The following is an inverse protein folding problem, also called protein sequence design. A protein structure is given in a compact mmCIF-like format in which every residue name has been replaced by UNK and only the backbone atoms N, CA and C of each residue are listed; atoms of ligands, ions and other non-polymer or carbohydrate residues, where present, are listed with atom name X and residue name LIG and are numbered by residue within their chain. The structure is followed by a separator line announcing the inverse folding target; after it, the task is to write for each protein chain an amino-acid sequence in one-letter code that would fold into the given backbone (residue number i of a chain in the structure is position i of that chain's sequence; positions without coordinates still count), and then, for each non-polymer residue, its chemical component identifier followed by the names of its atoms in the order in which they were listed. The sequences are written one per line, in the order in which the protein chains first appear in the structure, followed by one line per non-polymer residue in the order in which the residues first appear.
data_IF_996543171628
#
_entry.id   IF_996543171628
#
_cell.length_a   1.000
_cell.length_b   1.000
_cell.length_c   1.000
_cell.angle_alpha   90.00
_cell.angle_beta   90.00
_cell.angle_gamma   90.00
#
_symmetry.space_group_name_H-M   'P 1'
#
loop_
_entity.id
_entity.type
_entity.pdbx_description
1 polymer ?
#
# COMPACT_ATOMS: atom_id res chain seq x y z
N UNK A 1 -9.80 -21.66 16.82
CA UNK A 1 -9.66 -20.26 16.97
C UNK A 1 -9.99 -19.73 15.38
N UNK A 2 -10.93 -18.79 14.71
CA UNK A 2 -10.90 -18.36 13.22
C UNK A 2 -9.54 -17.73 13.09
N UNK A 3 -9.35 -18.51 11.74
CA UNK A 3 -7.90 -17.39 10.98
C UNK A 3 -8.33 -15.84 10.95
N UNK A 4 -7.16 -15.65 11.51
CA UNK A 4 -7.07 -14.01 10.44
C UNK A 4 -7.21 -13.56 9.25
N UNK A 5 -8.26 -12.68 9.15
CA UNK A 5 -7.96 -12.03 7.69
C UNK A 5 -7.32 -10.83 7.85
N UNK A 6 -6.27 -10.57 6.68
CA UNK A 6 -5.57 -9.67 6.82
C UNK A 6 -5.79 -8.92 5.06
N UNK A 7 -6.44 -7.75 4.74
CA UNK A 7 -6.38 -6.96 3.98
C UNK A 7 -5.70 -6.11 3.32
N UNK A 8 -5.23 -6.28 2.20
CA UNK A 8 -4.78 -4.90 1.20
C UNK A 8 -5.58 -4.00 0.58
N UNK A 9 -4.97 -2.79 0.25
CA UNK A 9 -5.63 -1.78 -0.54
C UNK A 9 -4.58 -1.53 -1.04
N UNK A 10 -4.54 -1.45 -2.56
CA UNK A 10 -3.77 -0.55 -3.28
C UNK A 10 -2.92 -0.96 -4.49
N UNK A 11 -1.64 -0.85 -4.83
CA UNK A 11 -1.29 -1.35 -6.30
C UNK A 11 -0.94 -2.64 -6.89
N UNK A 12 -1.62 -3.01 -7.56
CA UNK A 12 -0.47 -4.15 -8.20
C UNK A 12 -0.28 -4.36 -9.62
N UNK A 13 1.19 -4.42 -9.75
CA UNK A 13 1.78 -4.06 -10.79
C UNK A 13 2.79 -4.77 -11.32
N UNK A 14 3.56 -4.84 -12.63
CA UNK A 14 4.98 -5.21 -13.25
C UNK A 14 6.30 -4.48 -12.99
N UNK A 15 6.72 -5.33 -12.10
CA UNK A 15 8.02 -5.20 -12.11
C UNK A 15 8.86 -5.24 -13.52
N UNK A 16 9.57 -4.24 -14.54
CA UNK A 16 10.10 -4.57 -15.70
C UNK A 16 11.70 -4.57 -15.29
N UNK A 17 12.11 -6.01 -15.01
CA UNK A 17 14.04 -6.05 -14.68
C UNK A 17 14.21 -6.46 -15.92
N UNK A 18 15.32 -6.19 -16.40
CA UNK A 18 16.13 -6.94 -17.55
C UNK A 18 16.14 -8.19 -17.53
N UNK A 19 16.00 -8.84 -16.33
CA UNK A 19 15.82 -10.38 -16.04
C UNK A 19 14.83 -10.99 -16.74
N UNK A 20 13.24 -9.98 -16.58
CA UNK A 20 12.27 -10.54 -16.65
C UNK A 20 11.08 -9.42 -15.95
N UNK A 21 9.59 -9.51 -16.22
CA UNK A 21 8.74 -9.05 -15.17
C UNK A 21 8.78 -10.22 -14.11
N UNK A 22 8.66 -9.27 -13.06
CA UNK A 22 7.75 -9.79 -11.63
C UNK A 22 6.76 -8.89 -10.82
N UNK A 23 5.72 -9.24 -10.73
CA UNK A 23 5.19 -9.29 -10.24
C UNK A 23 5.39 -8.59 -8.93
N UNK A 24 4.16 -7.43 -8.71
CA UNK A 24 4.71 -6.57 -7.42
C UNK A 24 3.60 -5.37 -6.95
N UNK A 25 4.11 -4.94 -5.88
CA UNK A 25 3.44 -4.21 -5.17
C UNK A 25 3.19 -4.49 -3.71
N UNK A 26 3.35 -3.33 -2.96
CA UNK A 26 4.11 -2.96 -1.91
C UNK A 26 2.55 -3.83 -1.14
N UNK A 27 1.63 -3.32 -1.11
CA UNK A 27 0.15 -4.09 -0.31
C UNK A 27 -0.26 -5.47 -0.81
N UNK A 28 0.19 -6.08 -2.14
CA UNK A 28 0.15 -7.54 -2.12
C UNK A 28 1.15 -8.00 -1.71
N UNK A 29 2.27 -8.20 -1.66
CA UNK A 29 3.67 -8.38 -1.02
C UNK A 29 3.47 -8.70 0.14
N UNK A 30 2.28 -7.27 1.28
CA UNK A 30 2.06 -7.92 2.39
C UNK A 30 0.98 -8.38 2.78
N UNK A 31 0.20 -8.81 2.14
CA UNK A 31 -0.73 -9.59 2.21
C UNK A 31 -0.41 -10.86 2.04
N UNK A 32 0.43 -11.18 1.16
CA UNK A 32 0.99 -12.46 0.47
C UNK A 32 2.06 -13.00 1.44
N UNK A 33 2.85 -11.90 2.09
CA UNK A 33 3.51 -12.63 3.61
C UNK A 33 2.93 -12.91 4.67
N UNK A 34 1.83 -11.82 5.51
CA UNK A 34 0.88 -12.31 6.14
C UNK A 34 0.19 -13.70 5.73
N UNK A 35 -0.23 -14.39 4.72
CA UNK A 35 -0.67 -15.82 4.60
C UNK A 35 0.12 -16.54 4.89
N UNK A 36 1.44 -16.19 4.16
CA UNK A 36 2.68 -17.56 4.66
C UNK A 36 2.81 -17.56 6.15
N UNK A 37 2.52 -16.76 7.22
CA UNK A 37 2.42 -16.64 8.32
C UNK A 37 1.19 -16.88 9.05
N UNK A 38 0.41 -17.88 8.32
CA UNK A 38 -1.03 -18.55 9.06
C UNK A 38 -1.99 -17.50 8.94
N UNK A 39 -2.15 -15.97 8.06
CA UNK A 39 -3.28 -15.17 7.94
C UNK A 39 -4.63 -15.91 6.43
N UNK A 40 -5.28 -15.37 6.66
CA UNK A 40 -6.18 -15.22 5.34
C UNK A 40 -6.07 -14.14 4.67
N UNK A 41 -4.56 -14.26 3.89
CA UNK A 41 -3.82 -12.99 3.26
C UNK A 41 -4.95 -12.75 1.82
N UNK A 42 -5.97 -11.63 1.83
CA UNK A 42 -6.42 -10.81 0.83
C UNK A 42 -5.81 -9.63 0.36
N UNK A 43 -5.81 -9.05 -1.34
CA UNK A 43 -5.51 -8.15 -1.84
C UNK A 43 -6.64 -7.47 -2.86
N UNK A 44 -6.92 -6.30 -2.55
CA UNK A 44 -8.13 -5.76 -3.44
C UNK A 44 -7.34 -4.36 -4.30
N UNK A 45 -7.37 -4.13 -5.88
CA UNK A 45 -6.77 -3.47 -6.60
C UNK A 45 -7.42 -3.45 -7.90
N UNK A 46 -6.86 -3.12 -8.83
CA UNK A 46 -7.38 -3.17 -10.32
C UNK A 46 -6.30 -3.53 -11.41
N UNK A 47 -6.27 -3.72 -12.81
CA UNK A 47 -6.02 -4.29 -13.67
C UNK A 47 -6.63 -3.72 -14.93
N UNK A 48 -5.98 -3.73 -15.45
CA UNK A 48 -6.49 -3.41 -16.86
C UNK A 48 -7.27 -4.68 -17.79
N UNK A 49 -8.13 -4.40 -19.14
CA UNK A 49 -8.77 -5.32 -19.74
C UNK A 49 -7.51 -5.54 -21.02
N UNK A 50 -6.31 -6.32 -20.29
CA UNK A 50 -4.87 -6.73 -20.95
C UNK A 50 -4.54 -7.96 -20.72
N UNK A 51 -3.59 -8.24 -21.66
CA UNK A 51 -3.22 -9.24 -21.44
C UNK A 51 -2.06 -9.60 -19.79
N UNK A 52 -1.37 -8.32 -19.64
CA UNK A 52 -0.59 -8.18 -18.54
C UNK A 52 -1.53 -8.10 -17.07
N UNK A 53 -2.66 -8.19 -17.27
CA UNK A 53 -3.78 -7.61 -16.30
C UNK A 53 -4.16 -9.22 -15.89
N UNK A 54 -4.50 -9.76 -17.07
CA UNK A 54 -4.55 -11.25 -17.06
C UNK A 54 -3.54 -12.15 -15.89
N UNK A 55 -2.47 -12.08 -16.79
CA UNK A 55 -1.31 -12.53 -15.83
C UNK A 55 -0.92 -12.21 -14.46
N UNK A 56 -0.95 -11.10 -14.41
CA UNK A 56 -1.10 -10.49 -12.92
C UNK A 56 -2.56 -11.01 -11.83
N UNK A 57 -3.45 -11.58 -12.39
CA UNK A 57 -4.42 -12.25 -11.62
C UNK A 57 -3.89 -13.58 -11.41
N UNK A 58 -3.77 -14.07 -12.33
CA UNK A 58 -2.91 -15.65 -12.99
C UNK A 58 -1.60 -15.79 -11.59
N UNK A 59 -0.93 -14.95 -11.63
CA UNK A 59 -0.09 -14.87 -10.27
C UNK A 59 -0.60 -14.77 -9.01
N UNK A 60 -1.04 -14.12 -8.32
CA UNK A 60 -1.74 -13.83 -7.76
C UNK A 60 -2.69 -14.59 -6.87
N UNK A 61 -3.31 -15.44 -7.54
CA UNK A 61 -4.13 -16.71 -7.79
C UNK A 61 -2.95 -17.65 -7.50
N UNK A 62 -1.85 -18.01 -8.53
CA UNK A 62 -1.01 -19.09 -8.47
C UNK A 62 -0.25 -18.96 -6.99
N UNK A 63 -0.45 -17.57 -5.85
CA UNK A 63 0.40 -17.67 -5.02
C UNK A 63 -0.27 -18.05 -3.97
N UNK A 64 -1.70 -18.40 -4.36
CA UNK A 64 -2.58 -18.71 -3.18
C UNK A 64 -3.31 -16.95 -2.18
N UNK A 65 -2.91 -16.12 -3.10
CA UNK A 65 -3.85 -14.81 -2.01
C UNK A 65 -5.34 -14.78 -3.03
N UNK A 66 -6.51 -14.36 -1.50
CA UNK A 66 -7.99 -14.33 -2.01
C UNK A 66 -7.28 -12.83 -3.15
N UNK A 67 -8.50 -12.54 -3.83
CA UNK A 67 -8.00 -11.55 -4.70
C UNK A 67 -9.46 -11.04 -4.79
N UNK A 68 -9.91 -9.49 -4.82
CA UNK A 68 -10.37 -8.58 -5.45
C UNK A 68 -10.26 -7.71 -6.39
N UNK A 69 -9.71 -8.10 -7.62
CA UNK A 69 -9.45 -7.03 -8.46
C UNK A 69 -10.25 -6.69 -9.74
N UNK A 70 -10.22 -5.36 -9.70
CA UNK A 70 -11.37 -4.83 -10.90
C UNK A 70 -10.34 -4.66 -11.58
N UNK A 71 -11.72 -4.88 -12.62
CA UNK A 71 -10.89 -4.58 -14.28
C UNK A 71 -11.30 -3.61 -14.63
N UNK A 72 -10.68 -2.65 -15.63
CA UNK A 72 -11.24 -1.24 -16.01
C UNK A 72 -10.31 -0.94 -17.68
N UNK A 73 -10.76 0.15 -18.12
CA UNK A 73 -10.04 0.42 -19.70
C UNK A 73 -8.10 1.20 -19.57
N UNK A 74 -8.26 1.54 -17.94
CA UNK A 74 -6.48 1.87 -18.27
C UNK A 74 -5.60 0.69 -18.51
N UNK A 75 -4.81 1.11 -18.56
CA UNK A 75 -4.00 0.05 -18.79
C UNK A 75 -3.32 -0.75 -17.69
N UNK A 76 -3.24 -1.79 -17.21
CA UNK A 76 -2.51 -2.78 -16.25
C UNK A 76 -0.88 -1.48 -16.36
N UNK A 77 -0.50 -1.22 -14.83
CA UNK A 77 0.60 -0.92 -14.23
C UNK A 77 1.91 -1.64 -14.77
N UNK A 78 2.83 -0.89 -14.99
CA UNK A 78 3.95 -1.53 -15.00
C UNK A 78 5.02 -0.47 -14.31
N UNK A 79 6.19 -0.82 -13.80
CA UNK A 79 7.34 0.03 -13.02
C UNK A 79 8.62 -0.35 -14.09
N UNK A 80 9.37 0.40 -14.66
CA UNK A 80 10.66 0.16 -15.53
C UNK A 80 11.13 0.73 -14.55
N UNK A 81 12.32 -0.67 -14.29
CA UNK A 81 13.48 -0.47 -13.81
C UNK A 81 14.79 -0.39 -14.27
N UNK A 82 15.24 0.86 -14.37
CA UNK A 82 16.70 1.33 -15.10
C UNK A 82 17.53 1.44 -14.30
N UNK A 83 19.03 0.69 -14.74
CA UNK A 83 19.73 0.96 -13.75
C UNK A 83 20.82 1.77 -14.26
N UNK A 84 20.87 2.96 -13.21
CA UNK A 84 21.54 4.67 -13.70
C UNK A 84 22.85 4.52 -12.82
N UNK A 85 24.34 4.21 -12.83
CA UNK A 85 25.24 3.85 -12.54
C UNK A 85 25.03 3.05 -10.93
N UNK A 86 24.43 1.72 -11.78
CA UNK A 86 24.43 0.50 -10.61
C UNK A 86 23.12 0.90 -9.62
N UNK A 87 22.41 1.70 -9.48
CA UNK A 87 21.65 2.59 -8.98
C UNK A 87 20.00 2.24 -9.86
N UNK A 88 19.17 1.60 -8.57
CA UNK A 88 18.07 1.00 -9.29
C UNK A 88 17.27 2.69 -9.79
N UNK A 89 16.83 2.83 -10.67
CA UNK A 89 15.56 4.02 -10.89
C UNK A 89 14.01 3.54 -11.57
N UNK A 90 13.40 4.25 -10.41
CA UNK A 90 12.08 3.32 -10.61
C UNK A 90 11.16 4.63 -11.03
N UNK A 91 10.39 4.16 -12.58
CA UNK A 91 9.56 4.95 -13.56
C UNK A 91 8.21 4.49 -13.12
N UNK A 92 6.98 4.70 -12.54
CA UNK A 92 5.97 4.63 -11.97
C UNK A 92 5.07 5.36 -12.70
N UNK A 93 4.34 4.85 -14.15
CA UNK A 93 3.39 5.45 -14.69
C UNK A 93 2.01 5.90 -14.18
N UNK A 94 1.45 6.92 -14.73
CA UNK A 94 0.49 7.53 -14.31
C UNK A 94 -0.95 7.24 -14.91
N UNK A 95 -2.06 7.03 -14.24
CA UNK A 95 -3.24 6.71 -15.11
C UNK A 95 -3.27 4.79 -15.68
N UNK A 96 -3.57 4.50 -14.71
CA UNK A 96 -3.14 2.81 -14.79
C UNK A 96 -4.30 2.33 -13.83
N UNK A 97 -4.64 1.39 -14.16
CA UNK A 97 -6.18 0.87 -13.93
C UNK A 97 -6.42 0.84 -12.02
N UNK A 98 -5.07 0.35 -11.26
CA UNK A 98 -5.10 1.15 -9.86
C UNK A 98 -5.30 2.35 -9.43
N UNK A 99 -4.64 3.47 -10.00
CA UNK A 99 -5.69 4.63 -10.02
C UNK A 99 -7.06 4.85 -10.14
N UNK A 100 -7.35 3.79 -10.89
CA UNK A 100 -9.34 4.00 -10.62
C UNK A 100 -9.91 2.88 -10.19
N UNK A 101 -10.00 2.51 -8.80
CA UNK A 101 -10.29 1.59 -8.12
C UNK A 101 -11.91 1.66 -7.64
N UNK A 102 -12.76 1.26 -8.11
CA UNK A 102 -14.07 1.75 -8.23
C UNK A 102 -14.67 1.52 -6.76
N UNK A 103 -15.20 1.86 -6.27
CA UNK A 103 -16.46 1.71 -4.83
C UNK A 103 -17.23 0.96 -5.07
N UNK A 104 -17.26 -0.46 -4.43
CA UNK A 104 -18.02 -1.29 -4.56
C UNK A 104 -19.09 -1.78 -3.00
N UNK A 105 -20.26 -2.49 -3.61
CA UNK A 105 -20.36 -3.52 -2.39
C UNK A 105 -19.88 -4.65 -1.90
N UNK A 106 -19.20 -4.88 -2.69
CA UNK A 106 -18.57 -6.20 -2.36
C UNK A 106 -17.17 -6.01 -1.94
N UNK A 107 -16.85 -4.64 -2.38
CA UNK A 107 -15.19 -4.25 -1.22
C UNK A 107 -15.60 -4.09 -0.06
N UNK A 108 -17.03 -3.61 0.20
CA UNK A 108 -17.28 -3.56 1.81
C UNK A 108 -17.75 -4.78 2.24
N UNK A 109 -17.63 -5.55 1.86
CA UNK A 109 -18.29 -6.65 2.38
C UNK A 109 -16.99 -7.30 2.60
N UNK A 110 -16.12 -7.48 1.99
CA UNK A 110 -14.81 -7.62 2.23
C UNK A 110 -13.94 -7.03 3.68
N UNK A 111 -13.82 -5.86 3.29
CA UNK A 111 -13.12 -4.63 4.32
C UNK A 111 -13.68 -4.99 5.55
N UNK A 112 -15.14 -5.02 5.32
CA UNK A 112 -16.16 -5.54 7.13
C UNK A 112 -15.82 -6.30 7.48
N UNK A 113 -14.47 -7.69 7.36
CA UNK A 113 -14.60 -8.74 7.72
C UNK A 113 -13.08 -8.80 8.25
N UNK A 114 -12.52 -7.96 7.51
CA UNK A 114 -10.90 -8.39 7.71
C UNK A 114 -10.06 -7.44 9.61
N UNK A 115 -9.41 -8.50 9.82
CA UNK A 115 -8.76 -8.35 11.55
C UNK A 115 -7.54 -7.18 10.88
N UNK A 116 -6.87 -6.63 9.98
CA UNK A 116 -5.72 -5.65 9.63
C UNK A 116 -6.69 -5.61 8.48
N UNK A 117 -6.05 -4.21 7.93
CA UNK A 117 -5.81 -3.72 6.12
C UNK A 117 -4.71 -2.91 6.32
N UNK A 118 -4.06 -3.08 5.40
CA UNK A 118 -2.94 -2.68 5.22
C UNK A 118 -3.14 -1.44 3.54
N UNK A 119 -2.86 -0.40 3.23
CA UNK A 119 -2.41 0.62 2.75
C UNK A 119 -1.59 1.29 2.85
N UNK A 120 -1.26 2.13 1.78
CA UNK A 120 0.26 3.02 1.03
C UNK A 120 -0.19 4.19 0.49
N UNK A 121 0.44 5.02 0.31
CA UNK A 121 0.42 6.63 -0.51
C UNK A 121 0.09 6.00 -2.00
N UNK A 122 0.66 5.52 -2.42
CA UNK A 122 1.09 5.39 -3.86
C UNK A 122 0.42 5.21 -4.44
N UNK A 123 -1.19 4.27 -4.09
CA UNK A 123 -2.36 3.93 -4.87
C UNK A 123 -3.64 5.50 -4.13
N UNK A 124 -3.17 6.12 -3.26
CA UNK A 124 -3.95 7.28 -3.01
C UNK A 124 -3.41 8.66 -3.93
N UNK A 125 -2.66 8.64 -5.00
CA UNK A 125 -2.35 9.66 -5.75
C UNK A 125 -3.48 10.28 -6.40
N UNK A 126 -4.66 9.24 -7.08
CA UNK A 126 -5.35 9.48 -7.93
C UNK A 126 -6.46 9.96 -7.19
N UNK A 127 -7.23 10.91 -6.98
CA UNK A 127 -8.87 10.86 -6.78
C UNK A 127 -9.64 10.02 -6.19
N UNK A 128 -9.58 9.51 -7.34
CA UNK A 128 -10.73 8.05 -7.38
C UNK A 128 -10.86 6.91 -6.62
N UNK A 129 -9.61 6.46 -6.86
CA UNK A 129 -8.76 5.61 -5.57
C UNK A 129 -8.59 6.05 -4.38
N UNK A 130 -7.85 7.19 -4.24
CA UNK A 130 -8.49 8.06 -3.21
C UNK A 130 -9.70 8.25 -2.25
N UNK A 131 -10.64 8.52 -3.12
CA UNK A 131 -11.94 8.64 -2.15
C UNK A 131 -12.53 7.23 -1.99
N UNK A 132 -12.37 6.07 -2.67
CA UNK A 132 -12.62 4.83 -2.54
C UNK A 132 -11.95 3.98 -1.32
N UNK A 133 -10.66 4.20 -1.21
CA UNK A 133 -9.93 3.07 -0.06
C UNK A 133 -10.00 4.36 1.22
N UNK A 134 -9.81 5.66 1.15
CA UNK A 134 -10.62 6.43 2.50
C UNK A 134 -11.65 6.11 2.91
N UNK A 135 -13.31 5.40 1.62
CA UNK A 135 -14.25 4.78 2.58
C UNK A 135 -14.28 3.87 2.77
N UNK A 136 -13.32 2.77 2.81
CA UNK A 136 -12.84 1.42 2.31
C UNK A 136 -12.78 1.27 3.43
N UNK A 137 -11.53 2.31 4.09
CA UNK A 137 -11.44 2.28 5.99
C UNK A 137 -11.89 2.60 6.97
N UNK A 138 -13.56 3.27 6.77
CA UNK A 138 -14.34 3.19 7.74
C UNK A 138 -15.31 2.36 7.68
N UNK A 139 -15.32 1.47 6.90
CA UNK A 139 -15.52 0.00 6.73
C UNK A 139 -15.02 -0.74 7.58
N UNK A 140 -14.11 -0.95 8.10
CA UNK A 140 -13.15 -1.62 8.85
C UNK A 140 -13.71 -2.34 9.94
N UNK A 141 -14.31 -3.03 10.73
CA UNK A 141 -14.56 -3.65 11.72
C UNK A 141 -14.28 -3.08 13.04
N UNK A 142 -14.75 -2.88 13.88
CA UNK A 142 -14.63 -2.29 15.55
C UNK A 142 -13.20 -3.19 16.03
N UNK A 143 -11.98 -2.70 15.92
CA UNK A 143 -10.59 -2.77 16.12
C UNK A 143 -9.93 -3.80 15.45
N UNK A 144 -9.93 -3.46 14.01
CA UNK A 144 -9.22 -3.92 13.13
C UNK A 144 -8.17 -3.16 13.16
N UNK A 145 -7.16 -3.54 12.72
CA UNK A 145 -5.51 -2.76 12.56
C UNK A 145 -5.71 -2.45 11.59
N UNK A 146 -5.18 -1.01 11.11
CA UNK A 146 -5.30 0.11 10.08
C UNK A 146 -3.93 -0.43 9.90
N UNK A 147 -2.60 -0.54 9.14
CA UNK A 147 -1.56 -1.11 8.71
C UNK A 147 -1.32 0.38 7.95
N UNK A 148 -0.63 1.38 8.23
CA UNK A 148 -0.75 2.57 7.16
C UNK A 148 0.86 2.39 6.97
N UNK A 149 1.32 1.40 5.54
CA UNK A 149 2.93 1.44 4.75
C UNK A 149 3.26 2.54 4.44
N UNK A 150 4.17 3.70 4.83
CA UNK A 150 3.91 4.88 3.90
C UNK A 150 4.70 4.94 2.84
N UNK A 151 5.84 3.87 2.58
CA UNK A 151 6.48 3.30 1.47
C UNK A 151 6.59 4.86 0.17
N UNK A 152 7.31 5.78 0.51
CA UNK A 152 6.93 6.88 -0.62
C UNK A 152 7.87 6.30 -1.80
N UNK A 153 6.74 6.43 -2.99
CA UNK A 153 7.57 6.93 -4.02
C UNK A 153 7.06 8.32 -4.93
N UNK A 154 9.05 8.42 -5.64
CA UNK A 154 8.62 9.72 -6.62
C UNK A 154 8.35 11.22 -5.46
N UNK A 155 7.12 11.86 -6.14
CA UNK A 155 6.50 13.33 -6.16
C UNK A 155 4.82 12.77 -5.95
N UNK A 156 4.97 11.41 -5.01
CA UNK A 156 3.38 10.59 -5.06
C UNK A 156 2.83 11.02 -3.78
N UNK A 157 3.28 12.12 -3.19
CA UNK A 157 2.36 11.92 -1.61
C UNK A 157 2.65 13.16 -1.40
N UNK A 158 1.73 13.85 -0.67
CA UNK A 158 2.20 15.29 0.17
C UNK A 158 1.66 15.27 1.80
N UNK A 159 1.96 16.39 2.00
CA UNK A 159 1.62 16.23 4.17
C UNK A 159 0.32 16.06 4.36
N UNK A 160 -0.41 16.65 3.66
CA UNK A 160 -2.01 16.82 3.82
C UNK A 160 -2.26 15.22 3.60
N UNK A 161 -1.88 14.68 2.63
CA UNK A 161 -2.34 13.22 2.46
C UNK A 161 -1.91 12.23 3.61
N UNK A 162 -0.49 12.60 4.24
CA UNK A 162 0.26 11.78 5.11
C UNK A 162 -0.38 11.62 6.36
N UNK A 163 -0.79 13.42 6.32
CA UNK A 163 -1.66 13.39 8.05
C UNK A 163 -3.38 13.08 7.92
N UNK A 164 -3.58 13.05 6.85
CA UNK A 164 -4.78 12.29 6.47
C UNK A 164 -4.67 11.00 6.36
N UNK A 165 -3.67 10.14 6.22
CA UNK A 165 -3.48 8.77 6.22
C UNK A 165 -2.95 7.87 8.13
N UNK A 166 -2.26 8.75 8.29
CA UNK A 166 -1.81 9.11 9.75
C UNK A 166 -3.17 8.92 11.07
N UNK A 167 -4.45 9.77 10.20
CA UNK A 167 -5.44 9.54 10.99
C UNK A 167 -5.73 8.54 10.99
N UNK A 168 -6.10 7.80 10.13
CA UNK A 168 -6.99 6.84 9.71
C UNK A 168 -6.18 5.49 9.97
N UNK A 169 -4.92 5.46 10.92
CA UNK A 169 -3.89 4.03 11.10
C UNK A 169 -4.27 4.03 12.36
N UNK A 170 -3.80 2.68 12.63
CA UNK A 170 -3.36 2.35 13.67
C UNK A 170 -2.03 1.55 13.96
N UNK A 171 -1.33 1.63 13.27
CA UNK A 171 -0.37 0.99 13.20
C UNK A 171 0.68 1.50 11.95
N UNK A 172 1.99 2.43 12.05
CA UNK A 172 2.99 2.80 10.84
C UNK A 172 3.56 2.30 11.26
N UNK A 173 3.94 1.69 9.68
CA UNK A 173 5.44 1.95 8.93
C UNK A 173 6.20 2.87 8.65
N UNK A 174 7.56 2.86 9.19
CA UNK A 174 8.26 3.63 8.44
C UNK A 174 9.54 3.61 8.22
N UNK A 175 10.52 3.54 7.38
CA UNK A 175 11.95 3.24 7.05
C UNK A 175 12.75 5.19 8.00
N UNK A 176 14.16 4.64 7.84
CA UNK A 176 14.45 5.95 8.46
C UNK A 176 15.13 7.16 7.76
N UNK A 177 15.18 6.84 6.21
CA UNK A 177 15.35 8.13 5.17
C UNK A 177 13.57 8.78 5.43
N UNK A 178 12.89 7.62 5.31
CA UNK A 178 11.60 8.49 5.31
C UNK A 178 10.71 9.23 6.64
N UNK A 179 11.38 8.74 7.46
CA UNK A 179 11.13 9.20 8.75
C UNK A 179 12.30 10.67 8.52
N UNK A 180 13.28 10.91 8.40
CA UNK A 180 13.90 11.88 8.27
C UNK A 180 13.52 12.98 7.31
N UNK A 181 12.58 12.32 5.95
CA UNK A 181 12.08 13.58 5.33
C UNK A 181 10.93 13.97 6.66
N UNK A 182 9.62 13.40 6.63
CA UNK A 182 8.73 13.82 7.61
C UNK A 182 9.05 14.77 8.54
N UNK A 183 10.20 14.30 9.67
CA UNK A 183 10.32 15.02 10.27
C UNK A 183 10.52 16.87 9.63
N UNK A 184 11.40 16.94 8.32
CA UNK A 184 11.27 18.46 8.17
C UNK A 184 9.91 18.86 7.45
N UNK A 185 9.59 17.92 6.85
CA UNK A 185 7.71 18.08 6.73
C UNK A 185 6.88 18.53 7.76
N UNK A 186 7.00 17.92 8.77
CA UNK A 186 5.99 18.23 10.29
C UNK A 186 6.81 19.23 10.96
N UNK A 187 7.89 19.75 10.38
CA UNK A 187 8.70 21.01 11.00
C UNK A 187 9.26 20.24 12.89
N UNK A 188 9.66 19.05 12.74
CA UNK A 188 10.14 18.70 14.28
C UNK A 188 11.30 17.97 14.02
N UNK A 189 12.08 19.04 13.88
CA UNK A 189 13.73 19.10 13.61
C UNK A 189 14.19 19.05 14.73
N UNK A 190 15.49 18.87 14.75
CA UNK A 190 16.47 18.66 15.87
C UNK A 190 16.11 17.47 17.20
N UNK A 191 15.42 17.22 16.71
CA UNK A 191 14.75 15.97 18.09
C UNK A 191 15.91 14.48 16.86
N UNK A 192 15.54 13.41 18.25
CA UNK A 192 16.15 12.31 17.61
C UNK A 192 15.29 11.76 16.42
N UNK A 193 15.66 10.44 15.71
CA UNK A 193 14.63 9.30 15.84
C UNK A 193 13.58 8.83 16.22
N UNK A 194 13.86 8.73 17.83
CA UNK A 194 13.73 8.36 18.44
C UNK A 194 12.06 9.00 19.12
N UNK A 195 12.63 10.63 19.24
CA UNK A 195 11.88 11.68 19.81
C UNK A 195 10.62 11.85 18.71
N UNK A 196 11.40 11.68 17.59
CA UNK A 196 10.36 12.19 16.00
C UNK A 196 9.19 10.74 15.93
N UNK A 197 9.27 9.34 16.36
CA UNK A 197 8.86 8.51 16.43
C UNK A 197 7.75 8.34 17.28
N UNK A 198 8.03 8.60 18.29
CA UNK A 198 7.47 8.85 19.86
C UNK A 198 6.52 10.37 19.75
N UNK A 199 7.04 11.53 18.79
CA UNK A 199 5.87 12.63 18.39
C UNK A 199 4.88 11.92 17.47
N UNK A 200 5.10 11.35 16.73
CA UNK A 200 3.75 10.70 15.35
C UNK A 200 3.04 9.83 16.33
N UNK A 201 3.29 9.09 17.07
CA UNK A 201 2.98 7.67 17.93
C UNK A 201 1.46 8.52 19.02
N UNK A 202 2.23 9.98 19.26
CA UNK A 202 1.32 10.33 20.62
C UNK A 202 0.26 11.63 19.40
N UNK A 203 0.78 12.44 18.24
CA UNK A 203 -0.09 13.42 17.89
C UNK A 203 -1.09 12.27 17.00
N UNK A 204 -0.61 11.49 16.90
CA UNK A 204 -1.55 10.28 15.89
C UNK A 204 -2.39 9.32 16.58
N UNK A 205 -2.07 9.24 17.68
CA UNK A 205 -2.87 8.16 18.91
C UNK A 205 -2.84 7.06 17.83
N UNK A 206 -1.09 6.78 17.86
CA UNK A 206 -0.96 5.36 17.51
C UNK A 206 -0.43 4.40 18.00
N UNK A 207 -1.22 3.00 17.68
CA UNK A 207 -0.75 2.09 18.86
C UNK A 207 0.92 1.60 18.71
N UNK A 208 1.32 1.82 17.56
CA UNK A 208 2.44 1.32 17.46
C UNK A 208 3.02 2.43 16.12
N UNK A 209 4.28 2.32 16.77
CA UNK A 209 5.08 2.64 15.02
C UNK A 209 6.20 2.24 14.86
N UNK A 210 6.68 1.30 13.66
CA UNK A 210 7.40 0.11 13.11
C UNK A 210 8.69 0.57 12.38
N UNK A 211 9.73 1.24 12.72
CA UNK A 211 10.64 1.82 11.55
C UNK A 211 12.02 0.20 11.46
N UNK A 212 12.32 0.49 10.08
CA UNK A 212 12.90 -0.52 9.50
C UNK A 212 14.34 0.64 8.74
N UNK A 213 15.68 0.02 8.71
CA UNK A 213 16.38 0.66 7.84
C UNK A 213 16.02 0.60 5.92
N UNK A 214 16.30 1.77 5.59
CA UNK A 214 15.71 1.74 4.58
C UNK A 214 15.76 0.81 3.38
N UNK A 215 15.04 0.41 3.02
CA UNK A 215 14.34 -1.06 2.05
C UNK A 215 15.69 -1.10 0.85
N UNK A 216 16.77 -1.74 0.82
CA UNK A 216 17.33 -2.13 -0.85
C UNK A 216 16.40 -2.42 -1.84
#
# INVERSE_FOLDING_TARGET
MTTPIVLSLGELLWDMLPSGKRAGGAPVNFAYHAMKNGTEGWAISAVGEDELGDELIAKANEAGINTVIQRNAWPTSTVEVALKNGIPEYTIVKGVAWDHILYTRQLIDVVSKADAVCFGTLALRSPESHATITELLKHTKPGAMKFFDINLRGDHYSKDLIEELLKAATVFKINDEELLLLRDMFDIRGTSGEDASRWFIEEFGLCLLYTSDAAD
#
